data_IF_155640085417
#
_entry.id   IF_155640085417
#
_cell.length_a   1.000
_cell.length_b   1.000
_cell.length_c   1.000
_cell.angle_alpha   90.00
_cell.angle_beta   90.00
_cell.angle_gamma   90.00
#
_symmetry.space_group_name_H-M   'P 1'
#
loop_
_entity.id
_entity.type
_entity.pdbx_description
1 polymer ?
#
# COMPACT_ATOMS: atom_id res chain seq x y z
N UNK A 1 -44.82 -72.04 -73.45
CA UNK A 1 -44.38 -71.67 -71.98
C UNK A 1 -43.42 -70.52 -72.52
N UNK A 2 -43.77 -69.44 -72.38
CA UNK A 2 -42.72 -68.29 -72.10
C UNK A 2 -42.29 -68.06 -70.83
N UNK A 3 -41.02 -68.42 -70.19
CA UNK A 3 -40.69 -67.87 -69.22
C UNK A 3 -40.18 -66.04 -69.25
N UNK A 4 -41.09 -65.21 -68.84
CA UNK A 4 -40.35 -63.82 -68.82
C UNK A 4 -39.41 -63.98 -67.96
N UNK A 5 -38.37 -63.28 -67.81
CA UNK A 5 -37.36 -62.92 -66.79
C UNK A 5 -38.21 -61.51 -66.80
N UNK A 6 -38.32 -60.86 -65.91
CA UNK A 6 -38.48 -59.70 -65.38
C UNK A 6 -36.91 -59.18 -65.01
N UNK A 7 -36.76 -57.95 -65.81
CA UNK A 7 -35.35 -57.79 -65.92
C UNK A 7 -35.77 -56.07 -64.88
N UNK A 8 -34.83 -56.46 -63.82
CA UNK A 8 -34.95 -55.51 -62.88
C UNK A 8 -33.96 -54.08 -62.83
N UNK A 9 -34.14 -53.50 -64.09
CA UNK A 9 -33.78 -51.78 -64.55
C UNK A 9 -33.50 -50.91 -63.01
N UNK A 10 -34.18 -51.14 -62.21
CA UNK A 10 -34.14 -49.99 -61.23
C UNK A 10 -33.29 -49.86 -60.44
N UNK A 11 -32.55 -50.52 -60.47
CA UNK A 11 -31.31 -51.11 -59.25
C UNK A 11 -29.74 -50.80 -60.03
N UNK A 12 -29.75 -50.88 -61.34
CA UNK A 12 -28.56 -50.56 -61.83
C UNK A 12 -28.65 -49.03 -62.34
N UNK A 13 -29.36 -48.22 -62.11
CA UNK A 13 -29.47 -46.58 -62.46
C UNK A 13 -29.71 -45.57 -61.14
N UNK A 14 -29.84 -46.43 -59.92
CA UNK A 14 -29.51 -45.15 -59.05
C UNK A 14 -27.80 -45.78 -58.43
N UNK A 15 -26.91 -47.02 -58.65
CA UNK A 15 -26.40 -46.97 -58.11
C UNK A 15 -25.13 -45.96 -58.61
N UNK A 16 -24.93 -45.21 -60.15
CA UNK A 16 -24.17 -44.34 -60.09
C UNK A 16 -24.39 -42.70 -60.02
N UNK A 17 -25.98 -42.10 -59.73
CA UNK A 17 -25.88 -40.84 -58.70
C UNK A 17 -26.11 -41.47 -57.63
N UNK A 18 -26.52 -42.23 -56.63
CA UNK A 18 -25.91 -42.45 -55.21
C UNK A 18 -24.46 -42.12 -55.26
N UNK A 19 -23.63 -42.77 -56.18
CA UNK A 19 -22.21 -42.34 -56.33
C UNK A 19 -21.37 -41.27 -56.50
N UNK A 20 -22.01 -40.32 -57.18
CA UNK A 20 -21.75 -39.32 -57.80
C UNK A 20 -22.30 -38.50 -56.29
N UNK A 21 -23.02 -38.23 -55.96
CA UNK A 21 -23.85 -37.76 -54.79
C UNK A 21 -23.10 -37.61 -53.61
N UNK A 22 -22.59 -39.33 -53.17
CA UNK A 22 -21.52 -39.21 -52.38
C UNK A 22 -20.13 -38.84 -52.16
N UNK A 23 -19.50 -39.02 -53.94
CA UNK A 23 -18.45 -37.77 -54.25
C UNK A 23 -18.74 -36.66 -54.02
N UNK A 24 -19.35 -35.75 -54.38
CA UNK A 24 -19.85 -34.29 -54.14
C UNK A 24 -20.08 -34.16 -52.80
N UNK A 25 -20.33 -35.10 -52.14
CA UNK A 25 -20.71 -34.88 -50.74
C UNK A 25 -18.90 -34.58 -49.79
N UNK A 26 -18.45 -35.93 -49.97
CA UNK A 26 -17.02 -35.78 -49.99
C UNK A 26 -15.75 -34.63 -50.08
N UNK A 27 -16.11 -34.54 -51.55
CA UNK A 27 -15.72 -33.41 -51.86
C UNK A 27 -16.00 -31.95 -51.05
N UNK A 28 -17.36 -31.58 -50.90
CA UNK A 28 -17.84 -30.87 -49.92
C UNK A 28 -17.08 -30.82 -48.28
N UNK A 29 -17.01 -32.08 -48.00
CA UNK A 29 -16.20 -31.92 -46.35
C UNK A 29 -14.77 -31.66 -46.22
N UNK A 30 -14.32 -32.23 -47.75
CA UNK A 30 -12.85 -32.19 -47.84
C UNK A 30 -12.00 -30.89 -47.95
N UNK A 31 -13.26 -29.43 -48.63
CA UNK A 31 -13.16 -28.01 -49.12
C UNK A 31 -13.22 -27.45 -47.50
N UNK A 32 -14.58 -27.91 -47.12
CA UNK A 32 -14.91 -27.18 -45.99
C UNK A 32 -13.62 -27.20 -44.64
N UNK A 33 -12.81 -28.51 -44.48
CA UNK A 33 -12.02 -29.02 -43.30
C UNK A 33 -10.99 -28.43 -44.46
N UNK A 34 -10.39 -28.40 -45.63
CA UNK A 34 -9.00 -27.41 -45.98
C UNK A 34 -9.38 -25.92 -45.34
N UNK A 35 -10.55 -25.68 -45.58
CA UNK A 35 -10.52 -24.06 -44.58
C UNK A 35 -10.92 -23.95 -43.43
N UNK A 36 -11.18 -25.48 -42.62
CA UNK A 36 -11.36 -24.94 -41.23
C UNK A 36 -9.95 -24.93 -40.54
N UNK A 37 -9.51 -25.63 -40.98
CA UNK A 37 -8.14 -26.16 -39.89
C UNK A 37 -6.97 -24.50 -40.31
N UNK A 38 -7.05 -24.07 -41.26
CA UNK A 38 -6.48 -22.46 -41.00
C UNK A 38 -7.25 -21.51 -40.30
N UNK A 39 -8.25 -21.37 -40.71
CA UNK A 39 -9.16 -20.42 -39.55
C UNK A 39 -9.12 -20.77 -38.55
N UNK A 40 -9.01 -21.88 -37.98
CA UNK A 40 -9.10 -22.16 -36.41
C UNK A 40 -7.34 -21.64 -36.28
N UNK A 41 -6.34 -21.91 -36.97
CA UNK A 41 -4.55 -22.23 -36.59
C UNK A 41 -4.80 -19.93 -36.53
N UNK A 42 -5.22 -19.56 -37.32
CA UNK A 42 -5.72 -17.94 -36.94
C UNK A 42 -6.23 -17.36 -35.89
N UNK A 43 -7.43 -18.27 -35.85
CA UNK A 43 -7.94 -17.76 -34.17
C UNK A 43 -7.41 -18.24 -33.02
N UNK A 44 -6.69 -19.63 -33.07
CA UNK A 44 -5.41 -19.55 -31.68
C UNK A 44 -4.33 -18.73 -31.65
N UNK A 45 -3.46 -18.16 -32.69
CA UNK A 45 -2.67 -17.60 -32.89
C UNK A 45 -3.25 -16.11 -32.50
N UNK A 46 -4.22 -15.60 -32.86
CA UNK A 46 -5.22 -14.83 -32.19
C UNK A 46 -4.99 -14.76 -30.68
N UNK A 47 -5.82 -15.25 -30.21
CA UNK A 47 -6.03 -15.77 -28.70
C UNK A 47 -4.69 -15.75 -28.41
N UNK A 48 -3.39 -16.24 -29.04
CA UNK A 48 -2.08 -16.81 -28.13
C UNK A 48 -1.74 -15.25 -28.21
N UNK A 49 -1.62 -14.45 -28.86
CA UNK A 49 -1.31 -13.04 -29.13
C UNK A 49 -2.33 -11.99 -28.24
N UNK A 50 -3.12 -12.03 -28.05
CA UNK A 50 -4.48 -11.53 -26.92
C UNK A 50 -3.42 -12.11 -25.61
N UNK A 51 -3.94 -13.19 -24.79
CA UNK A 51 -3.15 -14.22 -23.58
C UNK A 51 -1.70 -13.19 -23.88
N UNK A 52 -0.92 -13.11 -24.61
CA UNK A 52 0.39 -12.83 -24.39
C UNK A 52 0.21 -11.18 -24.08
N UNK A 53 -0.34 -10.73 -24.62
CA UNK A 53 -0.37 -9.27 -24.37
C UNK A 53 -1.00 -8.77 -22.82
N UNK A 54 -1.95 -9.69 -22.69
CA UNK A 54 -2.81 -9.96 -20.89
C UNK A 54 -1.00 -9.97 -19.85
N UNK A 55 -0.39 -11.12 -20.25
CA UNK A 55 0.24 -11.92 -19.44
C UNK A 55 1.20 -10.20 -19.09
N UNK A 56 1.83 -9.58 -20.17
CA UNK A 56 3.00 -8.88 -20.10
C UNK A 56 2.46 -7.44 -19.55
N UNK A 57 0.77 -6.92 -19.86
CA UNK A 57 0.51 -5.83 -19.42
C UNK A 57 0.33 -6.32 -16.89
N UNK A 58 -0.16 -7.57 -16.95
CA UNK A 58 -0.14 -8.15 -15.86
C UNK A 58 1.39 -8.39 -14.94
N UNK A 59 2.11 -8.39 -15.75
CA UNK A 59 3.52 -8.42 -15.49
C UNK A 59 4.35 -6.68 -14.81
N UNK A 60 3.51 -5.62 -15.84
CA UNK A 60 4.20 -4.53 -15.67
C UNK A 60 3.95 -4.83 -14.29
N UNK A 61 2.39 -4.50 -14.09
CA UNK A 61 1.58 -4.08 -13.12
C UNK A 61 2.02 -4.72 -11.69
N UNK A 62 2.57 -5.38 -12.17
CA UNK A 62 3.14 -6.55 -10.43
C UNK A 62 4.38 -5.46 -9.93
N UNK A 63 5.02 -5.20 -11.54
CA UNK A 63 6.48 -4.51 -10.93
C UNK A 63 5.89 -3.19 -10.73
N UNK A 64 5.01 -2.84 -11.29
CA UNK A 64 4.70 -1.11 -10.28
C UNK A 64 4.06 -0.73 -9.26
N UNK A 65 3.34 -2.22 -8.96
CA UNK A 65 2.87 -2.60 -7.67
C UNK A 65 3.76 -2.36 -6.75
N UNK A 66 5.03 -3.64 -6.87
CA UNK A 66 5.50 -3.75 -5.77
C UNK A 66 6.84 -2.43 -6.10
N UNK A 67 7.31 -2.28 -6.78
CA UNK A 67 7.50 -0.55 -6.98
C UNK A 67 6.95 0.48 -5.65
N UNK A 68 5.91 0.75 -5.67
CA UNK A 68 4.54 1.60 -5.20
C UNK A 68 4.73 0.77 -3.59
N UNK A 69 4.91 -0.04 -3.55
CA UNK A 69 5.22 -1.22 -2.24
C UNK A 69 5.91 -0.58 -1.62
N UNK A 70 7.43 -1.11 -2.17
CA UNK A 70 8.33 -0.16 -1.67
C UNK A 70 8.49 1.20 -1.67
N UNK A 71 8.02 2.18 -2.51
CA UNK A 71 8.07 3.56 -1.82
C UNK A 71 7.45 3.56 -0.85
N UNK A 72 6.42 2.75 -0.28
CA UNK A 72 5.72 2.55 0.62
C UNK A 72 6.09 2.27 1.54
N UNK A 73 6.89 1.43 1.90
CA UNK A 73 7.60 0.92 2.35
C UNK A 73 9.15 2.19 3.18
N UNK A 74 8.55 3.14 2.83
CA UNK A 74 9.45 4.21 3.92
C UNK A 74 9.71 3.67 4.55
N UNK A 75 11.03 3.15 4.79
CA UNK A 75 11.66 2.92 6.09
C UNK A 75 11.65 3.75 7.21
N UNK A 76 10.59 3.66 8.38
CA UNK A 76 11.16 4.39 9.29
C UNK A 76 12.52 3.74 9.91
N UNK A 77 13.46 5.14 10.02
CA UNK A 77 13.70 4.31 11.54
C UNK A 77 12.80 4.61 12.66
N UNK A 78 11.95 3.73 12.90
CA UNK A 78 11.10 3.05 13.99
C UNK A 78 12.04 2.98 14.91
N UNK A 79 12.46 3.88 15.67
CA UNK A 79 13.18 3.80 17.07
C UNK A 79 12.53 2.39 17.82
N UNK A 80 13.54 1.22 17.65
CA UNK A 80 12.47 0.37 18.77
C UNK A 80 12.40 1.16 19.78
N UNK A 81 11.02 0.45 20.92
CA UNK A 81 10.42 1.15 22.07
C UNK A 81 12.11 1.35 23.06
N UNK A 82 13.06 0.75 22.71
CA UNK A 82 14.08 0.54 23.63
C UNK A 82 14.74 1.57 22.89
N UNK A 83 15.33 1.86 21.99
CA UNK A 83 15.95 2.46 21.23
C UNK A 83 15.15 4.05 21.58
N UNK A 84 14.40 3.94 21.30
CA UNK A 84 13.23 5.18 22.09
C UNK A 84 13.50 5.80 23.17
N UNK A 85 13.00 4.78 24.05
CA UNK A 85 13.26 5.16 25.31
C UNK A 85 14.81 5.81 25.55
N UNK A 86 16.11 5.07 25.13
CA UNK A 86 17.19 5.52 25.33
C UNK A 86 17.77 6.89 24.56
N UNK A 87 17.15 7.16 23.52
CA UNK A 87 17.13 8.36 23.22
C UNK A 87 16.53 9.64 23.72
N UNK A 88 15.69 9.60 24.39
CA UNK A 88 14.54 10.07 25.55
C UNK A 88 15.54 10.49 26.79
N UNK A 89 15.99 9.61 27.44
CA UNK A 89 16.74 9.36 28.62
C UNK A 89 18.36 10.31 27.98
N UNK A 90 18.73 9.95 26.75
CA UNK A 90 20.13 10.80 26.46
C UNK A 90 19.16 11.72 26.71
N UNK A 91 17.98 12.78 25.66
CA UNK A 91 17.96 14.33 25.45
C UNK A 91 17.63 14.78 27.18
N UNK A 92 17.08 14.33 27.50
CA UNK A 92 16.92 14.24 29.42
C UNK A 92 17.85 14.43 29.93
N UNK A 93 19.25 13.59 29.33
CA UNK A 93 20.46 13.77 30.13
C UNK A 93 21.15 15.28 29.92
N UNK A 94 21.03 15.88 28.32
CA UNK A 94 21.56 16.81 28.35
C UNK A 94 21.02 18.07 28.31
N UNK A 95 19.87 18.06 28.58
CA UNK A 95 18.69 19.05 28.86
C UNK A 95 19.04 19.25 30.31
N UNK A 96 19.14 18.05 31.07
CA UNK A 96 19.90 18.51 32.54
C UNK A 96 21.10 19.10 32.58
N UNK A 97 22.13 18.68 31.86
CA UNK A 97 23.14 19.52 31.83
C UNK A 97 23.22 20.77 31.73
N UNK A 98 22.56 21.28 30.76
CA UNK A 98 22.41 22.19 29.87
C UNK A 98 21.70 23.64 30.37
N UNK A 99 20.54 22.95 31.42
CA UNK A 99 19.73 24.20 32.72
C UNK A 99 20.70 24.42 33.73
N UNK A 100 21.48 23.10 34.27
CA UNK A 100 22.56 23.20 35.25
C UNK A 100 23.51 23.90 34.85
N UNK A 101 24.16 23.80 33.40
CA UNK A 101 25.53 25.26 33.33
C UNK A 101 24.83 26.54 32.75
N UNK A 102 23.63 26.43 32.18
CA UNK A 102 23.25 28.12 31.72
C UNK A 102 23.03 28.97 33.05
N UNK A 103 21.93 28.04 33.98
CA UNK A 103 21.41 28.59 35.15
C UNK A 103 22.05 28.32 36.20
N UNK A 104 23.67 28.45 36.20
CA UNK A 104 24.26 28.33 37.62
C UNK A 104 24.30 29.54 38.84
N UNK A 105 24.00 30.85 38.12
CA UNK A 105 23.89 31.81 39.17
C UNK A 105 22.76 31.88 39.44
N UNK A 106 22.61 31.84 40.61
CA UNK A 106 21.13 31.79 42.03
C UNK A 106 20.54 32.84 41.35
N UNK A 107 21.29 34.43 41.35
CA UNK A 107 20.63 35.55 41.32
C UNK A 107 20.02 35.91 39.63
N UNK A 108 20.09 35.22 38.83
CA UNK A 108 19.99 35.30 37.48
C UNK A 108 18.41 34.05 37.82
N UNK A 109 17.87 33.34 38.78
CA UNK A 109 16.95 32.74 39.39
C UNK A 109 15.94 33.44 40.13
N UNK A 110 16.12 34.15 40.81
CA UNK A 110 15.27 35.05 41.50
C UNK A 110 14.69 35.71 40.97
N UNK A 111 14.50 36.42 39.52
CA UNK A 111 13.29 36.82 38.61
C UNK A 111 12.99 36.10 37.87
N UNK A 112 12.64 35.01 38.01
CA UNK A 112 12.13 34.14 37.17
C UNK A 112 10.42 34.09 37.82
N UNK A 113 9.79 34.96 36.58
CA UNK A 113 8.28 35.32 36.42
C UNK A 113 7.62 34.07 36.96
N UNK A 114 7.06 34.83 38.36
CA UNK A 114 5.85 33.34 39.31
C UNK A 114 4.64 33.44 37.83
N UNK A 115 4.95 32.29 36.93
CA UNK A 115 3.77 32.28 36.53
C UNK A 115 3.67 30.71 36.30
N UNK A 116 2.20 30.80 36.84
CA UNK A 116 1.25 29.59 36.85
C UNK A 116 1.27 28.90 35.67
N UNK A 117 2.11 27.85 35.42
CA UNK A 117 1.29 26.88 34.23
C UNK A 117 0.26 26.88 34.37
N UNK A 118 -0.64 27.83 33.41
CA UNK A 118 -2.13 27.24 33.24
C UNK A 118 -1.93 26.19 32.52
N UNK A 119 -2.31 24.96 33.32
CA UNK A 119 -2.23 23.71 32.77
C UNK A 119 -1.58 23.08 31.60
N UNK A 120 -0.50 23.05 31.69
CA UNK A 120 -0.19 21.81 31.04
C UNK A 120 -0.35 20.48 31.05
N UNK A 121 -1.34 19.53 30.20
CA UNK A 121 -1.51 18.86 30.22
C UNK A 121 -0.89 17.54 30.46
N UNK A 122 0.56 17.54 30.23
CA UNK A 122 1.54 16.12 31.06
C UNK A 122 2.36 16.79 31.37
N UNK A 123 2.25 17.33 32.56
CA UNK A 123 3.24 17.87 33.87
C UNK A 123 2.97 17.08 34.68
N UNK A 124 3.85 16.08 35.01
CA UNK A 124 3.69 14.90 35.65
C UNK A 124 4.13 15.01 37.17
N UNK A 125 4.27 16.76 37.25
CA UNK A 125 4.13 17.46 38.72
C UNK A 125 3.30 18.66 38.77
N UNK A 126 1.93 18.63 40.06
CA UNK A 126 1.70 19.61 40.81
C UNK A 126 2.56 21.03 40.60
N UNK A 127 2.70 21.60 39.42
CA UNK A 127 3.86 22.86 39.93
C UNK A 127 3.31 23.70 40.70
N UNK A 128 3.21 23.52 41.96
CA UNK A 128 3.01 24.49 42.82
C UNK A 128 3.94 25.82 43.05
N UNK A 129 3.42 26.88 43.28
CA UNK A 129 3.39 28.60 42.85
C UNK A 129 5.34 28.27 43.29
N UNK A 130 6.10 29.01 42.39
CA UNK A 130 7.02 29.54 43.04
C UNK A 130 7.35 30.44 43.61
N UNK A 131 7.61 30.01 44.74
CA UNK A 131 7.67 30.96 46.21
C UNK A 131 9.15 31.34 45.74
N UNK A 132 9.89 32.82 46.88
CA UNK A 132 10.94 33.16 46.26
C UNK A 132 11.71 31.93 47.62
N UNK A 133 11.30 30.99 47.92
CA UNK A 133 11.88 30.27 48.86
C UNK A 133 12.74 28.83 47.96
N UNK A 134 12.06 28.87 46.85
CA UNK A 134 12.70 27.48 46.41
C UNK A 134 14.46 27.42 46.09
N UNK A 135 14.59 26.56 46.51
CA UNK A 135 15.85 26.02 46.55
C UNK A 135 16.37 25.66 44.61
N UNK A 136 18.03 26.23 44.20
CA UNK A 136 17.85 26.29 42.81
C UNK A 136 17.90 25.37 42.22
N UNK A 137 17.84 24.06 42.34
CA UNK A 137 17.47 22.24 42.40
C UNK A 137 15.82 22.70 41.65
N UNK A 138 14.95 22.94 42.29
CA UNK A 138 13.49 23.19 41.98
C UNK A 138 13.23 24.20 40.69
N UNK A 139 14.09 25.69 41.04
CA UNK A 139 14.13 26.69 39.67
C UNK A 139 14.60 25.44 38.40
N UNK A 140 15.28 24.75 38.67
CA UNK A 140 16.23 24.07 37.75
C UNK A 140 15.31 22.77 37.13
N UNK A 141 14.26 22.47 38.00
CA UNK A 141 13.24 21.56 38.08
C UNK A 141 11.90 22.26 36.72
N UNK A 142 11.82 23.38 37.49
CA UNK A 142 10.70 23.89 36.79
C UNK A 142 11.32 24.41 35.06
N UNK A 143 12.63 24.90 34.81
CA UNK A 143 12.72 25.00 33.63
C UNK A 143 12.84 24.09 32.72
N UNK A 144 13.66 22.95 33.10
CA UNK A 144 13.70 21.66 32.80
C UNK A 144 12.00 21.09 32.28
N UNK A 145 11.26 21.52 32.69
CA UNK A 145 9.81 20.75 32.83
C UNK A 145 9.11 22.25 31.48
N UNK A 146 9.26 23.03 31.73
CA UNK A 146 8.93 24.37 30.86
C UNK A 146 9.39 23.89 29.60
N UNK A 147 10.98 23.38 29.15
CA UNK A 147 11.06 23.62 28.01
C UNK A 147 10.60 22.68 27.37
N UNK A 148 10.68 21.01 28.32
CA UNK A 148 10.39 19.96 27.62
C UNK A 148 8.59 20.15 27.10
N UNK A 149 7.56 20.62 27.52
CA UNK A 149 6.27 20.74 27.64
C UNK A 149 6.73 21.68 26.55
N UNK A 150 7.31 23.00 26.17
CA UNK A 150 6.91 23.81 25.29
C UNK A 150 7.98 22.87 23.71
N UNK A 151 8.72 22.00 23.93
CA UNK A 151 9.09 21.87 22.78
C UNK A 151 8.44 20.52 22.49
N UNK A 152 7.41 19.56 23.60
CA UNK A 152 6.72 18.96 22.92
C UNK A 152 5.03 19.03 22.55
N UNK A 153 4.64 20.57 23.13
CA UNK A 153 3.75 20.76 22.47
C UNK A 153 3.53 21.89 20.85
N UNK A 154 5.11 22.44 20.42
CA UNK A 154 5.53 22.79 19.24
C UNK A 154 5.79 21.51 18.87
N UNK A 155 5.79 20.45 18.55
CA UNK A 155 6.66 19.35 17.91
C UNK A 155 5.18 18.41 17.39
N UNK A 156 4.51 18.45 18.59
CA UNK A 156 3.01 17.31 18.51
C UNK A 156 2.15 18.00 18.73
N UNK A 157 2.06 19.51 18.05
CA UNK A 157 0.75 20.73 18.20
C UNK A 157 -0.11 19.75 17.13
N UNK A 158 -1.45 19.64 17.79
CA UNK A 158 -2.27 19.11 16.66
C UNK A 158 -2.63 19.78 15.34
N UNK A 159 -2.37 20.77 14.99
CA UNK A 159 -2.23 21.35 14.53
C UNK A 159 -1.21 21.11 13.06
N UNK A 160 0.29 21.04 13.22
CA UNK A 160 0.88 20.59 13.30
C UNK A 160 0.90 18.94 12.22
N UNK A 161 0.50 17.95 13.63
CA UNK A 161 0.40 16.91 12.86
C UNK A 161 -0.99 16.11 11.64
N UNK A 162 -1.72 17.08 11.91
CA UNK A 162 -2.72 16.62 10.97
C UNK A 162 -3.75 16.17 11.26
N UNK A 163 -4.13 16.29 12.73
CA UNK A 163 -5.28 15.54 13.06
C UNK A 163 -5.69 16.82 12.99
N UNK A 164 -6.97 16.97 11.86
CA UNK A 164 -7.97 17.53 11.74
C UNK A 164 -9.16 16.73 12.71
N UNK A 165 -9.55 17.17 13.21
CA UNK A 165 -10.46 17.14 14.64
C UNK A 165 -12.00 16.74 13.38
N UNK A 166 -12.05 15.59 12.54
CA UNK A 166 -13.18 14.98 12.30
C UNK A 166 -14.57 15.26 13.24
N UNK A 167 -15.20 16.31 13.04
CA UNK A 167 -15.95 16.56 13.73
C UNK A 167 -17.08 15.19 12.86
N UNK A 168 -17.49 14.62 13.84
CA UNK A 168 -18.80 13.58 14.05
C UNK A 168 -20.20 14.42 14.18
N UNK A 169 -20.57 14.64 13.26
CA UNK A 169 -22.11 15.41 12.89
C UNK A 169 -22.72 13.75 12.06
#
# INVERSE_FOLDING_TARGET
METRVVMDEGRYAAEPIDLINGIRQLYSLALEAEERCPRQTEETEEMRHAAMKLIQQKAQHIVDLTNRLNDLQYHPDILDDDEATQAIVSLNHKLDVWVKGTFRNPELLENLPRLKLVHVPYSPLPLETTDSSQRPQQKWAFIRTFVTSYLFYYLFDPYMVGLKSGHCG
#
